data_IF_060387997533
#
_entry.id   IF_060387997533
#
_cell.length_a   1.000
_cell.length_b   1.000
_cell.length_c   1.000
_cell.angle_alpha   90.00
_cell.angle_beta   90.00
_cell.angle_gamma   90.00
#
_symmetry.space_group_name_H-M   'P 1'
#
loop_
_entity.id
_entity.type
_entity.pdbx_description
1 polymer ?
#
# COMPACT_ATOMS: atom_id res chain seq x y z
N UNK A 1 1.12 -8.48 16.13
CA UNK A 1 -0.69 -7.55 16.64
C UNK A 1 -1.06 -6.90 15.06
N UNK A 2 0.40 -6.30 14.53
CA UNK A 2 -0.55 -5.68 12.83
C UNK A 2 -1.20 -7.13 11.84
N UNK A 3 -0.62 -7.98 12.10
CA UNK A 3 -0.88 -9.26 10.89
C UNK A 3 -2.33 -9.99 11.74
N UNK A 4 -2.50 -9.51 12.71
CA UNK A 4 -3.63 -9.65 13.54
C UNK A 4 -5.21 -9.36 13.15
N UNK A 5 -4.68 -7.90 13.23
CA UNK A 5 -5.71 -6.50 12.61
C UNK A 5 -5.99 -6.87 10.62
N UNK A 6 -5.13 -7.49 10.34
CA UNK A 6 -5.15 -7.46 9.06
C UNK A 6 -5.85 -8.88 8.55
N UNK A 7 -5.59 -9.96 9.04
CA UNK A 7 -5.77 -11.06 8.65
C UNK A 7 -8.11 -11.76 9.04
N UNK A 8 -8.24 -11.03 10.17
CA UNK A 8 -9.03 -10.91 11.17
C UNK A 8 -9.47 -10.39 12.26
N UNK A 9 -9.76 -8.82 11.88
CA UNK A 9 -10.06 -8.05 13.29
C UNK A 9 -11.30 -8.37 14.15
N UNK A 10 -12.19 -9.23 13.40
CA UNK A 10 -13.24 -9.64 14.83
C UNK A 10 -12.07 -10.70 15.43
N UNK A 11 -11.38 -11.84 15.43
CA UNK A 11 -11.14 -12.57 16.02
C UNK A 11 -10.05 -12.08 17.10
N UNK A 12 -10.14 -10.85 17.26
CA UNK A 12 -9.28 -10.08 18.43
C UNK A 12 -9.59 -10.63 19.82
N UNK A 13 -8.78 -11.01 20.75
CA UNK A 13 -9.37 -11.31 22.00
C UNK A 13 -9.97 -10.06 22.37
N UNK A 14 -10.46 -10.12 23.83
CA UNK A 14 -10.65 -9.13 25.06
C UNK A 14 -9.31 -8.71 25.54
N UNK A 15 -8.20 -9.66 25.86
CA UNK A 15 -7.09 -9.39 26.30
C UNK A 15 -6.31 -8.26 24.80
N UNK A 16 -6.49 -8.58 23.91
CA UNK A 16 -5.50 -7.73 22.63
C UNK A 16 -6.52 -6.55 22.44
N UNK A 17 -7.78 -6.65 22.58
CA UNK A 17 -8.67 -4.93 22.75
C UNK A 17 -7.76 -4.34 23.79
N UNK A 18 -7.61 -4.97 24.72
CA UNK A 18 -7.72 -4.15 26.29
C UNK A 18 -5.85 -3.74 26.01
N UNK A 19 -4.74 -4.38 25.68
CA UNK A 19 -3.87 -4.09 25.48
C UNK A 19 -3.60 -3.04 24.49
N UNK A 20 -4.04 -2.90 23.74
CA UNK A 20 -4.35 -1.97 22.51
C UNK A 20 -5.08 -0.42 22.66
N UNK A 21 -5.55 -0.38 23.58
CA UNK A 21 -6.58 0.45 24.44
C UNK A 21 -5.87 1.22 25.72
N UNK A 22 -4.75 0.59 26.45
CA UNK A 22 -3.81 1.23 27.39
C UNK A 22 -2.36 1.58 26.44
N UNK A 23 -2.38 1.41 25.31
CA UNK A 23 -0.79 1.37 24.36
C UNK A 23 -0.95 2.78 23.59
N UNK A 24 -2.61 2.55 23.16
CA UNK A 24 -2.72 3.71 21.74
C UNK A 24 -4.05 4.16 22.84
N UNK A 25 -3.88 5.90 22.16
CA UNK A 25 -5.31 6.30 21.95
C UNK A 25 -6.11 6.21 21.15
N UNK A 26 -7.72 6.33 21.39
CA UNK A 26 -9.20 6.46 20.24
C UNK A 26 -8.03 6.62 18.54
N UNK A 27 -7.59 7.89 18.60
CA UNK A 27 -7.60 8.60 17.46
C UNK A 27 -6.06 7.62 16.92
N UNK A 28 -5.24 7.24 17.64
CA UNK A 28 -4.14 6.40 17.27
C UNK A 28 -4.86 5.20 16.65
N UNK A 29 -5.41 4.55 17.14
CA UNK A 29 -6.48 3.49 16.98
C UNK A 29 -7.60 3.40 15.38
N UNK A 30 -7.86 4.24 15.85
CA UNK A 30 -8.95 4.90 14.46
C UNK A 30 -7.70 4.93 12.89
N UNK A 31 -6.61 5.42 13.13
CA UNK A 31 -5.76 6.18 12.29
C UNK A 31 -4.57 4.24 11.87
N UNK A 32 -4.67 3.40 12.88
CA UNK A 32 -4.42 2.27 12.42
C UNK A 32 -5.05 1.34 11.62
N UNK A 33 -6.50 1.28 12.35
CA UNK A 33 -7.66 0.70 11.51
C UNK A 33 -7.73 1.63 9.95
N UNK A 34 -7.42 2.81 9.65
CA UNK A 34 -7.59 3.21 8.41
C UNK A 34 -6.36 2.79 7.65
N UNK A 35 -5.54 2.80 8.24
CA UNK A 35 -4.27 2.54 7.25
C UNK A 35 -4.23 0.56 7.07
N UNK A 36 -4.75 0.15 7.94
CA UNK A 36 -4.74 -1.32 7.61
C UNK A 36 -5.79 -1.95 6.56
N UNK A 37 -6.86 -0.95 6.44
CA UNK A 37 -8.04 -1.48 5.42
C UNK A 37 -7.77 -0.81 3.74
N UNK A 38 -6.49 0.89 3.78
CA UNK A 38 -6.52 1.16 2.86
C UNK A 38 -5.25 0.05 2.05
N UNK A 39 -4.84 -0.65 3.13
CA UNK A 39 -3.67 -1.37 2.44
C UNK A 39 -3.74 -2.83 2.11
N UNK A 40 -4.91 -3.03 2.47
CA UNK A 40 -6.00 -4.32 2.24
C UNK A 40 -6.53 -4.06 0.64
N UNK A 41 -7.16 -3.02 0.90
CA UNK A 41 -8.04 -1.94 -0.10
C UNK A 41 -6.51 -2.39 -1.40
N UNK A 42 -6.18 -1.67 -1.65
CA UNK A 42 -5.14 -1.59 -3.02
C UNK A 42 -4.59 -2.66 -3.15
N UNK A 43 -3.99 -3.94 -1.81
CA UNK A 43 -3.86 -4.77 -2.39
C UNK A 43 -4.41 -5.95 -3.49
N UNK A 44 -5.74 -5.92 -3.00
CA UNK A 44 -6.89 -6.62 -3.28
C UNK A 44 -7.33 -6.02 -4.89
N UNK A 45 -7.08 -4.76 -4.50
CA UNK A 45 -7.50 -3.88 -5.87
C UNK A 45 -5.92 -4.25 -7.40
N UNK A 46 -5.22 -3.85 -6.75
CA UNK A 46 -4.15 -4.73 -7.41
C UNK A 46 -3.91 -6.15 -8.12
N UNK A 47 -4.67 -6.83 -7.43
CA UNK A 47 -4.60 -8.46 -7.88
C UNK A 47 -5.88 -8.74 -8.45
N UNK A 48 -7.14 -7.56 -8.76
CA UNK A 48 -8.16 -7.81 -9.39
C UNK A 48 -7.87 -7.41 -10.95
N UNK A 49 -7.40 -6.27 -10.75
CA UNK A 49 -7.08 -5.47 -11.51
C UNK A 49 -5.64 -6.22 -12.81
N UNK A 50 -4.89 -6.72 -11.97
CA UNK A 50 -3.68 -7.39 -12.56
C UNK A 50 -2.22 -6.10 -12.93
N UNK A 51 -1.01 -6.29 -13.57
CA UNK A 51 -0.41 -5.69 -14.01
C UNK A 51 -1.08 -4.71 -14.67
N UNK A 52 -0.89 -3.20 -15.03
CA UNK A 52 -1.31 -2.39 -16.24
C UNK A 52 -0.42 -3.01 -17.68
N UNK A 53 -1.20 -3.25 -18.37
CA UNK A 53 -0.93 -4.03 -20.19
C UNK A 53 0.52 -3.09 -20.71
N UNK A 54 0.68 -2.07 -20.44
CA UNK A 54 2.19 -1.25 -20.30
C UNK A 54 2.38 -0.27 -19.49
N UNK A 55 3.82 0.02 -19.05
CA UNK A 55 4.09 1.10 -18.24
C UNK A 55 4.47 2.10 -19.31
N UNK A 56 4.04 3.04 -19.09
CA UNK A 56 4.18 4.39 -20.11
C UNK A 56 5.94 4.66 -19.85
N UNK A 57 6.67 4.46 -21.09
CA UNK A 57 8.12 5.07 -21.45
C UNK A 57 8.09 6.22 -21.75
N UNK A 58 8.97 7.11 -21.08
CA UNK A 58 9.45 8.34 -22.17
C UNK A 58 10.34 7.89 -23.06
N UNK A 59 10.14 7.80 -24.54
CA UNK A 59 10.90 7.94 -25.15
C UNK A 59 12.13 8.74 -25.76
N UNK A 60 13.26 8.79 -25.48
CA UNK A 60 14.36 9.64 -25.47
C UNK A 60 15.01 9.25 -26.96
N UNK A 61 15.11 10.24 -28.02
CA UNK A 61 15.35 9.94 -29.50
C UNK A 61 16.98 10.40 -29.47
N UNK A 62 17.63 9.22 -29.74
CA UNK A 62 19.21 8.96 -30.16
C UNK A 62 19.42 9.94 -30.85
N UNK A 63 20.18 11.05 -30.50
CA UNK A 63 21.39 12.20 -31.59
C UNK A 63 21.52 11.46 -32.11
N UNK A 64 20.90 12.09 -33.75
CA UNK A 64 21.94 11.58 -35.06
C UNK A 64 23.15 12.68 -34.78
N UNK A 65 24.11 12.83 -35.36
CA UNK A 65 25.36 13.60 -36.01
C UNK A 65 25.09 14.26 -36.80
N UNK A 66 24.80 15.42 -36.60
CA UNK A 66 24.69 16.79 -37.67
C UNK A 66 26.31 16.12 -37.92
N UNK A 67 25.83 16.40 -39.73
CA UNK A 67 26.94 15.69 -40.76
C UNK A 67 27.96 16.73 -41.58
N UNK A 68 28.50 17.52 -40.51
CA UNK A 68 29.49 18.75 -40.54
C UNK A 68 30.26 18.22 -39.04
N UNK A 69 31.02 17.15 -39.42
CA UNK A 69 32.64 16.78 -39.51
C UNK A 69 33.32 16.96 -40.64
N UNK A 70 33.58 18.53 -41.29
CA UNK A 70 34.53 18.74 -42.28
C UNK A 70 35.58 19.59 -41.92
#
# INVERSE_FOLDING_TARGET
MADAVISDPSGLSAADQAALSEEFTPAELAELALTVAMAAGFSKAAIAWGPPPVIPVTEVPTPTPDGTVG
#
